data_IF_049443404117
#
_entry.id   IF_049443404117
#
_cell.length_a   1.000
_cell.length_b   1.000
_cell.length_c   1.000
_cell.angle_alpha   90.00
_cell.angle_beta   90.00
_cell.angle_gamma   90.00
#
_symmetry.space_group_name_H-M   'P 1'
#
loop_
_entity.id
_entity.type
_entity.pdbx_description
1 polymer ?
#
# COMPACT_ATOMS: atom_id res chain seq x y z
N UNK A 1 -3.62 -7.94 -4.90
CA UNK A 1 -3.77 -7.02 -3.75
C UNK A 1 -2.68 -7.56 -2.24
N UNK A 2 -3.07 -9.28 -2.15
CA UNK A 2 -2.52 -10.02 -1.14
C UNK A 2 -0.96 -9.42 -1.08
N UNK A 3 -0.14 -9.76 -1.76
CA UNK A 3 1.03 -10.10 -1.98
C UNK A 3 1.58 -8.51 -1.21
N UNK A 4 1.24 -7.36 -1.96
CA UNK A 4 1.35 -5.95 -1.25
C UNK A 4 0.94 -5.94 0.44
N UNK A 5 -0.58 -6.19 0.47
CA UNK A 5 -1.15 -6.23 1.64
C UNK A 5 -0.70 -7.26 2.80
N UNK A 6 0.54 -8.54 2.72
CA UNK A 6 1.23 -8.71 3.49
C UNK A 6 2.57 -7.99 3.57
N UNK A 7 3.14 -7.70 3.01
CA UNK A 7 4.54 -6.59 2.90
C UNK A 7 4.30 -5.40 3.60
N UNK A 8 2.96 -5.00 3.32
CA UNK A 8 2.56 -3.52 4.35
C UNK A 8 2.53 -4.19 5.55
N UNK A 9 1.78 -5.54 6.19
CA UNK A 9 1.71 -5.89 7.22
C UNK A 9 3.08 -6.03 8.04
N UNK A 10 3.77 -6.81 7.44
CA UNK A 10 5.39 -6.98 7.70
C UNK A 10 6.16 -5.72 8.28
N UNK A 11 6.25 -4.45 7.23
CA UNK A 11 6.31 -3.50 7.37
C UNK A 11 5.82 -2.62 8.99
N UNK A 12 4.52 -2.49 9.05
CA UNK A 12 3.59 -1.75 10.60
C UNK A 12 4.14 -2.64 11.12
N UNK A 13 4.30 -4.07 11.28
CA UNK A 13 5.24 -4.65 12.42
C UNK A 13 6.54 -4.56 12.96
N UNK A 14 7.31 -3.92 12.10
CA UNK A 14 8.98 -4.11 11.86
C UNK A 14 8.93 -2.44 12.63
N UNK A 15 7.88 -1.43 12.10
CA UNK A 15 8.27 -0.13 12.29
C UNK A 15 7.16 0.17 13.27
N UNK A 16 6.73 -0.42 13.92
CA UNK A 16 5.42 -0.33 15.24
C UNK A 16 6.25 0.52 16.38
N UNK A 17 5.26 1.35 16.34
CA UNK A 17 5.56 2.19 17.63
C UNK A 17 4.40 1.79 18.38
N UNK A 18 4.62 1.86 19.67
CA UNK A 18 3.85 1.64 21.25
C UNK A 18 4.38 3.11 22.40
N UNK A 19 3.51 4.24 22.00
CA UNK A 19 3.73 5.31 23.06
C UNK A 19 3.65 4.18 24.40
N UNK A 20 4.25 5.34 24.81
CA UNK A 20 4.99 5.17 26.53
C UNK A 20 4.02 6.61 26.95
N UNK A 21 4.18 6.59 28.41
CA UNK A 21 3.66 7.50 29.84
C UNK A 21 4.66 8.61 29.00
N UNK A 22 4.18 10.44 28.96
CA UNK A 22 4.52 11.39 29.06
C UNK A 22 6.08 11.77 30.20
N UNK A 23 6.96 11.72 30.12
CA UNK A 23 8.19 11.54 31.10
C UNK A 23 8.97 9.94 31.31
N UNK A 24 8.26 9.15 30.44
CA UNK A 24 9.08 8.21 30.61
C UNK A 24 10.50 8.14 30.10
N UNK A 25 11.60 7.41 31.38
CA UNK A 25 12.91 7.36 30.71
C UNK A 25 12.98 6.55 29.95
N UNK A 26 12.41 5.50 29.27
CA UNK A 26 12.84 4.84 28.07
C UNK A 26 11.37 4.23 27.32
N UNK A 27 12.04 3.92 26.52
CA UNK A 27 10.86 3.17 24.93
C UNK A 27 10.37 2.35 25.42
N UNK A 28 8.98 1.86 24.74
CA UNK A 28 8.56 0.77 24.73
C UNK A 28 9.22 -0.92 24.14
N UNK A 29 9.46 -2.09 25.06
CA UNK A 29 9.95 -2.98 24.46
C UNK A 29 8.92 -3.64 23.27
N UNK A 30 7.70 -2.99 23.51
CA UNK A 30 6.76 -3.41 22.33
C UNK A 30 6.79 -2.87 20.87
N UNK A 31 8.26 -1.80 20.84
CA UNK A 31 8.27 -1.32 19.61
C UNK A 31 8.85 -2.16 18.58
N UNK A 32 8.42 -2.09 17.07
CA UNK A 32 9.23 -3.06 16.37
C UNK A 32 10.96 -2.99 16.36
N UNK A 33 11.26 -3.94 15.59
CA UNK A 33 12.68 -3.75 15.93
C UNK A 33 13.58 -2.44 14.65
N UNK A 34 12.36 -2.63 14.11
CA UNK A 34 12.84 -1.26 12.81
C UNK A 34 12.12 0.11 12.86
N UNK A 35 11.70 0.40 14.42
CA UNK A 35 11.30 1.37 14.38
C UNK A 35 12.36 2.60 13.99
N UNK A 36 11.66 3.73 13.21
CA UNK A 36 12.53 4.92 13.14
C UNK A 36 13.77 5.01 11.21
N UNK A 37 13.51 2.81 11.30
CA UNK A 37 14.46 2.91 9.84
C UNK A 37 14.32 3.85 8.80
N UNK A 38 15.30 4.79 8.31
CA UNK A 38 15.10 5.28 7.05
C UNK A 38 14.87 5.05 6.02
N UNK A 39 15.26 3.62 5.68
CA UNK A 39 15.45 2.13 4.71
C UNK A 39 13.98 1.94 4.25
N UNK A 40 13.39 1.51 5.52
CA UNK A 40 11.96 1.00 5.03
C UNK A 40 11.38 2.06 4.86
N UNK A 41 11.18 3.10 5.14
CA UNK A 41 10.13 4.07 4.86
C UNK A 41 10.55 4.57 3.70
N UNK A 42 11.74 4.60 2.82
CA UNK A 42 12.27 5.19 1.89
C UNK A 42 11.46 3.69 0.78
N UNK A 43 11.91 2.33 1.09
CA UNK A 43 11.05 1.26 -0.16
C UNK A 43 9.73 1.62 -0.22
N UNK A 44 9.06 1.73 1.18
CA UNK A 44 7.75 1.95 1.09
C UNK A 44 6.75 3.19 0.63
N UNK A 45 7.78 4.42 0.47
CA UNK A 45 7.44 5.63 -0.51
C UNK A 45 7.50 5.16 -1.89
N UNK A 46 8.90 4.52 -2.60
CA UNK A 46 8.99 3.94 -3.91
C UNK A 46 7.77 3.11 -3.94
N UNK A 47 7.09 2.21 -3.25
CA UNK A 47 6.48 1.26 -3.11
C UNK A 47 4.92 2.18 -4.18
N UNK A 48 4.97 2.51 -2.73
CA UNK A 48 3.77 3.66 -3.28
C UNK A 48 3.39 4.65 -4.34
N UNK A 49 4.69 5.27 -4.49
CA UNK A 49 4.75 6.15 -5.70
C UNK A 49 4.23 5.06 -7.22
N UNK A 50 5.49 3.52 -7.34
CA UNK A 50 4.83 2.79 -8.50
C UNK A 50 3.38 2.08 -8.62
N UNK A 51 2.88 1.84 -7.36
CA UNK A 51 1.17 1.91 -7.29
C UNK A 51 0.63 3.26 -7.48
N UNK A 52 1.21 4.08 -7.72
CA UNK A 52 0.18 6.04 -7.99
C UNK A 52 0.88 6.09 -9.29
N UNK A 53 1.72 5.32 -9.78
CA UNK A 53 1.90 5.79 -11.50
C UNK A 53 1.10 5.64 -12.14
N UNK A 54 0.51 7.09 -13.03
CA UNK A 54 -0.70 6.92 -14.11
C UNK A 54 0.09 5.85 -15.44
N UNK A 55 -0.51 4.74 -15.77
CA UNK A 55 -0.26 4.83 -17.02
C UNK A 55 -0.99 5.16 -18.34
N UNK A 56 -0.32 6.05 -19.22
CA UNK A 56 -0.99 6.90 -20.03
C UNK A 56 -1.54 6.66 -21.79
N UNK A 57 -0.74 4.85 -21.69
CA UNK A 57 -1.54 4.42 -22.67
C UNK A 57 -2.55 3.59 -23.10
N UNK A 58 -3.30 3.13 -21.75
CA UNK A 58 -4.52 2.78 -21.55
C UNK A 58 -5.57 3.23 -21.39
N UNK A 59 -7.01 2.95 -22.30
CA UNK A 59 -8.06 3.78 -21.86
C UNK A 59 -8.21 3.72 -20.09
N UNK A 60 -7.69 3.31 -19.24
CA UNK A 60 -7.80 3.32 -17.65
C UNK A 60 -6.24 4.14 -17.58
N UNK A 61 -6.25 5.15 -16.71
CA UNK A 61 -5.49 6.00 -15.79
C UNK A 61 -4.35 5.35 -15.18
N UNK A 62 -5.81 4.96 -14.41
CA UNK A 62 -5.50 4.63 -12.70
C UNK A 62 -6.01 3.50 -12.44
N UNK A 63 -5.05 2.72 -11.02
CA UNK A 63 -5.56 1.25 -10.78
C UNK A 63 -7.13 1.94 -10.19
N UNK A 64 -7.71 2.90 -9.68
CA UNK A 64 -8.56 3.07 -8.44
C UNK A 64 -9.77 2.86 -9.74
N UNK A 65 -9.57 3.39 -11.07
CA UNK A 65 -10.94 3.67 -12.36
C UNK A 65 -11.11 1.79 -12.60
N UNK A 66 -10.28 1.33 -12.04
CA UNK A 66 -10.40 -0.70 -12.07
C UNK A 66 -10.88 -1.78 -10.72
N UNK A 67 -11.02 -0.42 -9.86
CA UNK A 67 -11.43 -0.44 -8.84
C UNK A 67 -10.23 -1.32 -7.62
N UNK A 68 -8.94 -0.72 -7.79
CA UNK A 68 -7.86 -1.22 -6.81
C UNK A 68 -7.21 0.48 -6.34
N UNK A 69 -7.85 0.69 -5.23
CA UNK A 69 -7.49 2.14 -3.94
C UNK A 69 -6.60 1.56 -3.12
N UNK A 70 -5.98 2.42 -2.70
CA UNK A 70 -5.04 2.85 -1.16
C UNK A 70 -6.04 3.23 -0.03
N UNK A 71 -5.96 2.23 1.06
CA UNK A 71 -6.64 3.02 1.86
C UNK A 71 -5.51 4.13 2.51
N UNK A 72 -6.10 5.28 3.38
CA UNK A 72 -5.16 6.01 3.67
C UNK A 72 -4.64 5.82 5.00
N UNK A 73 -5.50 5.08 5.78
CA UNK A 73 -5.14 5.01 6.86
C UNK A 73 -3.76 4.74 7.76
N UNK A 74 -3.64 2.85 6.40
CA UNK A 74 -2.54 1.96 6.84
C UNK A 74 -1.94 1.78 5.54
N UNK A 75 -2.28 2.10 4.66
CA UNK A 75 -1.97 2.27 3.17
C UNK A 75 -1.82 1.03 2.58
N UNK A 76 -2.51 0.47 2.51
CA UNK A 76 -3.27 -1.23 2.14
C UNK A 76 -3.99 -0.79 0.88
N UNK A 77 -3.68 -2.39 -0.03
CA UNK A 77 -4.77 -1.85 -1.17
C UNK A 77 -5.62 -2.77 -1.04
N UNK A 78 -7.02 -1.86 -1.06
CA UNK A 78 -8.57 -2.11 -1.42
C UNK A 78 -9.30 -3.03 -2.57
N UNK A 79 -9.57 -3.62 -2.92
CA UNK A 79 -10.00 -4.41 -3.96
C UNK A 79 -11.91 -4.19 -4.07
N UNK A 80 -12.03 -3.73 -5.41
CA UNK A 80 -13.74 -3.82 -5.25
C UNK A 80 -13.66 -4.45 -6.48
N UNK A 81 -14.22 -5.86 -6.00
CA UNK A 81 -14.11 -7.04 -7.27
C UNK A 81 -15.22 -6.63 -8.21
N UNK A 82 -15.96 -6.43 -8.00
CA UNK A 82 -17.33 -6.35 -8.75
C UNK A 82 -16.96 -4.65 -10.50
N UNK A 83 -15.72 -3.44 -9.51
CA UNK A 83 -15.71 -2.91 -10.71
C UNK A 83 -14.08 -3.61 -11.22
N UNK A 84 -13.61 -4.61 -11.10
CA UNK A 84 -12.32 -4.85 -11.38
C UNK A 84 -13.03 -5.78 -12.85
N UNK A 85 -14.49 -6.79 -12.27
CA UNK A 85 -14.59 -7.67 -12.93
C UNK A 85 -15.27 -6.75 -14.17
N UNK A 86 -16.59 -5.62 -14.18
CA UNK A 86 -16.75 -4.71 -14.89
C UNK A 86 -15.66 -4.40 -16.11
N UNK A 87 -14.26 -3.89 -15.56
CA UNK A 87 -13.86 -3.26 -16.09
C UNK A 87 -12.93 -4.49 -16.94
N UNK A 88 -12.49 -5.60 -16.71
CA UNK A 88 -11.96 -6.85 -17.33
C UNK A 88 -12.98 -7.03 -18.32
N UNK A 89 -14.48 -7.33 -18.23
CA UNK A 89 -15.72 -7.38 -18.90
C UNK A 89 -15.28 -6.45 -20.43
N UNK A 90 -15.55 -5.05 -19.84
CA UNK A 90 -15.30 -4.10 -20.93
C UNK A 90 -13.80 -3.99 -21.93
N UNK A 91 -12.65 -4.01 -21.17
CA UNK A 91 -11.11 -3.61 -22.09
C UNK A 91 -10.34 -5.04 -20.88
N UNK A 92 -10.20 -5.85 -21.21
CA UNK A 92 -9.03 -6.76 -20.36
C UNK A 92 -7.76 -6.36 -20.85
N UNK A 93 -7.59 -6.36 -21.90
CA UNK A 93 -5.97 -5.72 -22.25
C UNK A 93 -6.48 -3.89 -21.67
N UNK A 94 -6.64 -3.35 -21.82
CA UNK A 94 -6.24 -1.72 -20.68
C UNK A 94 -6.41 -2.05 -19.44
N UNK A 95 -6.90 -3.26 -18.81
CA UNK A 95 -6.93 -3.75 -17.54
C UNK A 95 -5.07 -4.27 -17.25
N UNK A 96 -4.93 -5.48 -18.17
CA UNK A 96 -3.80 -5.89 -18.24
C UNK A 96 -2.39 -5.00 -18.50
N UNK A 97 -3.01 -3.58 -19.17
CA UNK A 97 -1.60 -2.18 -19.15
C UNK A 97 -1.61 -1.59 -17.82
N UNK A 98 -2.67 -1.89 -17.17
CA UNK A 98 -2.14 -1.16 -15.72
C UNK A 98 -1.10 -2.49 -14.64
N UNK A 99 -1.44 -3.07 -15.14
CA UNK A 99 -1.00 -4.09 -13.96
C UNK A 99 0.51 -5.44 -14.35
#
# INVERSE_FOLDING_TARGET
VNAYNSLIDTFSSLTKYTAVDAGADSQSSSNGALLGDSTLRTIQTQLKSMLSNTVSSSSYKTLAQIGITTDPSDGKLELDADKLTAALKKDASGVGALI
#
